data_IF_410450350731
#
_entry.id   IF_410450350731
#
_cell.length_a   1.000
_cell.length_b   1.000
_cell.length_c   1.000
_cell.angle_alpha   90.00
_cell.angle_beta   90.00
_cell.angle_gamma   90.00
#
_symmetry.space_group_name_H-M   'P 1'
#
loop_
_entity.id
_entity.type
_entity.pdbx_description
1 polymer ?
#
# COMPACT_ATOMS: atom_id res chain seq x y z
N UNK A 1 -1.32 -26.43 27.39
CA UNK A 1 -1.34 -25.90 26.28
C UNK A 1 -1.43 -24.41 26.23
N UNK A 2 -0.87 -24.28 25.24
CA UNK A 2 -0.68 -22.70 24.99
C UNK A 2 -2.10 -22.38 24.24
N UNK A 3 -2.87 -21.56 24.20
CA UNK A 3 -4.09 -21.19 23.91
C UNK A 3 -3.83 -20.17 22.74
N UNK A 4 -3.90 -20.44 21.47
CA UNK A 4 -3.82 -19.33 20.14
C UNK A 4 -5.10 -18.02 21.00
N UNK A 5 -4.65 -17.02 20.63
CA UNK A 5 -5.52 -15.82 20.91
C UNK A 5 -6.38 -15.75 20.15
N UNK A 6 -7.99 -15.43 20.04
CA UNK A 6 -8.74 -15.34 19.22
C UNK A 6 -8.81 -14.25 18.12
N UNK A 7 -9.34 -14.71 16.96
CA UNK A 7 -9.37 -13.95 15.88
C UNK A 7 -10.28 -12.96 16.09
N UNK A 8 -9.03 -11.90 15.95
CA UNK A 8 -10.14 -10.70 16.25
C UNK A 8 -11.23 -10.30 14.85
N UNK A 9 -12.46 -9.65 15.21
CA UNK A 9 -13.27 -9.45 14.39
C UNK A 9 -12.24 -8.19 13.31
N UNK A 10 -12.06 -8.80 12.11
CA UNK A 10 -11.75 -7.38 11.27
C UNK A 10 -12.84 -6.90 11.04
N UNK A 11 -12.61 -5.40 11.31
CA UNK A 11 -13.39 -4.01 10.85
C UNK A 11 -12.72 -4.62 9.24
N UNK A 12 -13.99 -4.28 8.44
CA UNK A 12 -14.07 -4.33 7.39
C UNK A 12 -13.20 -2.90 6.26
N UNK A 13 -12.19 -3.47 6.30
CA UNK A 13 -11.07 -3.13 5.49
C UNK A 13 -11.34 -1.85 4.57
N UNK A 14 -10.43 -0.50 5.03
CA UNK A 14 -10.44 0.02 3.61
C UNK A 14 -11.10 -0.62 2.22
N UNK A 15 -10.33 -1.63 2.04
CA UNK A 15 -10.14 -2.61 1.20
C UNK A 15 -10.69 -4.06 0.98
N UNK A 16 -11.85 -4.36 0.42
CA UNK A 16 -12.14 -5.48 0.73
C UNK A 16 -11.07 -6.83 0.10
N UNK A 17 -11.47 -7.55 0.68
CA UNK A 17 -10.91 -9.45 0.63
C UNK A 17 -11.52 -9.37 -0.61
N UNK A 18 -9.85 -9.89 -1.77
CA UNK A 18 -10.05 -10.94 -2.79
C UNK A 18 -10.26 -9.66 -3.79
N UNK A 19 -10.58 -8.28 -3.85
CA UNK A 19 -10.93 -7.53 -4.79
C UNK A 19 -9.39 -6.88 -5.00
N UNK A 20 -9.38 -6.45 -6.62
CA UNK A 20 -8.51 -6.26 -7.22
C UNK A 20 -7.55 -4.79 -6.79
N UNK A 21 -6.87 -4.44 -6.18
CA UNK A 21 -6.26 -3.35 -5.69
C UNK A 21 -6.20 -2.03 -6.89
N UNK A 22 -6.59 -1.14 -6.52
CA UNK A 22 -7.01 0.02 -7.62
C UNK A 22 -5.92 0.99 -7.08
N UNK A 23 -4.94 1.49 -8.26
CA UNK A 23 -4.30 2.84 -8.31
C UNK A 23 -4.37 3.67 -7.66
N UNK A 24 -5.84 4.71 -8.07
CA UNK A 24 -6.86 5.39 -7.83
C UNK A 24 -7.31 5.30 -6.02
N UNK A 25 -7.45 4.38 -5.65
CA UNK A 25 -7.83 3.88 -4.07
C UNK A 25 -6.72 4.05 -3.24
N UNK A 26 -5.60 3.63 -3.85
CA UNK A 26 -4.40 3.52 -2.69
C UNK A 26 -3.96 4.88 -2.61
N UNK A 27 -3.60 5.52 -3.52
CA UNK A 27 -3.33 7.26 -3.63
C UNK A 27 -4.26 8.17 -3.23
N UNK A 28 -5.22 7.71 -3.34
CA UNK A 28 -6.28 8.51 -2.43
C UNK A 28 -6.22 7.91 -0.93
N UNK A 29 -6.15 7.05 -0.59
CA UNK A 29 -6.04 6.42 0.75
C UNK A 29 -4.55 6.59 1.59
N UNK A 30 -3.59 6.74 0.98
CA UNK A 30 -2.46 7.47 1.43
C UNK A 30 -2.07 8.55 1.19
N UNK A 31 -3.07 9.50 0.77
CA UNK A 31 -2.79 10.92 0.77
C UNK A 31 -3.52 11.22 1.94
N UNK A 32 -4.93 10.76 2.25
CA UNK A 32 -5.58 10.51 3.67
C UNK A 32 -5.18 10.52 4.48
N UNK A 33 -3.89 9.33 4.66
CA UNK A 33 -3.16 9.19 5.59
C UNK A 33 -1.95 9.60 5.84
N UNK A 34 -1.67 10.66 5.33
CA UNK A 34 -0.88 11.57 5.24
C UNK A 34 0.28 11.29 4.98
N UNK A 35 0.49 10.19 4.14
CA UNK A 35 1.87 9.36 3.43
C UNK A 35 2.46 9.78 2.21
N UNK A 36 1.46 10.72 1.27
CA UNK A 36 2.03 11.52 0.24
C UNK A 36 1.20 12.63 0.21
N UNK A 37 1.43 13.61 -1.23
CA UNK A 37 0.83 15.01 -1.40
C UNK A 37 0.04 14.77 -2.30
N UNK A 38 -0.76 15.40 -2.68
CA UNK A 38 -1.55 15.71 -4.07
C UNK A 38 -0.99 15.65 -5.37
N UNK A 39 0.17 16.25 -4.98
CA UNK A 39 1.39 16.50 -6.17
C UNK A 39 1.70 15.27 -6.64
N UNK A 40 2.29 14.12 -5.55
CA UNK A 40 2.63 13.13 -6.01
C UNK A 40 1.32 12.04 -5.87
N UNK A 41 0.19 12.02 -6.07
CA UNK A 41 -1.06 11.58 -6.80
C UNK A 41 -0.50 12.05 -8.19
N UNK A 42 -0.57 12.81 -8.80
CA UNK A 42 -0.49 13.57 -9.88
C UNK A 42 0.64 12.96 -10.75
N UNK A 43 1.99 12.60 -10.18
CA UNK A 43 3.07 11.96 -10.64
C UNK A 43 2.79 10.55 -10.54
N UNK A 44 1.96 9.94 -9.71
CA UNK A 44 1.73 8.50 -9.92
C UNK A 44 0.81 7.93 -10.87
N UNK A 45 -0.31 8.98 -11.23
CA UNK A 45 -1.56 8.98 -12.42
C UNK A 45 -0.53 9.02 -13.96
N UNK A 46 0.63 9.70 -13.95
CA UNK A 46 1.18 10.20 -15.09
C UNK A 46 2.18 8.79 -15.25
N UNK A 47 2.82 8.14 -14.68
CA UNK A 47 3.87 7.20 -14.16
C UNK A 47 2.73 5.97 -14.81
N UNK A 48 1.33 5.86 -14.75
CA UNK A 48 0.62 5.15 -15.31
C UNK A 48 0.72 5.18 -16.60
N UNK A 49 0.14 6.42 -17.00
CA UNK A 49 -0.32 6.69 -18.62
C UNK A 49 1.46 6.18 -19.86
N UNK A 50 2.30 6.90 -18.80
CA UNK A 50 3.79 6.21 -19.27
C UNK A 50 3.86 5.15 -19.47
N UNK A 51 3.39 4.21 -18.82
CA UNK A 51 3.80 2.73 -18.50
C UNK A 51 3.30 2.15 -20.25
N UNK A 52 3.96 1.16 -20.90
CA UNK A 52 3.96 0.39 -21.66
C UNK A 52 2.49 -0.08 -22.14
N UNK A 53 1.14 -0.07 -22.87
CA UNK A 53 0.43 -0.70 -22.89
C UNK A 53 0.69 -2.46 -23.50
N UNK A 54 -0.13 -3.25 -22.14
CA UNK A 54 0.42 -4.77 -21.93
C UNK A 54 1.30 -4.82 -20.62
N UNK A 55 1.69 -3.77 -19.79
CA UNK A 55 2.00 -3.87 -18.84
C UNK A 55 1.74 -3.63 -17.27
N UNK A 56 1.30 -5.04 -16.87
CA UNK A 56 0.27 -4.83 -15.83
C UNK A 56 0.85 -4.88 -14.59
N UNK A 57 1.78 -3.82 -14.25
CA UNK A 57 2.36 -3.43 -12.84
C UNK A 57 1.16 -3.26 -11.26
N UNK A 58 1.92 -4.13 -10.66
CA UNK A 58 1.23 -4.03 -9.21
C UNK A 58 0.76 -2.47 -8.64
N UNK A 59 -0.13 -1.92 -7.93
CA UNK A 59 -0.30 -0.43 -7.73
C UNK A 59 0.82 -0.15 -6.62
N UNK A 60 0.94 -1.00 -5.86
CA UNK A 60 1.85 -1.17 -4.60
C UNK A 60 3.70 -0.94 -5.36
N UNK A 61 3.97 -1.79 -5.84
CA UNK A 61 4.81 -1.73 -7.25
C UNK A 61 5.39 -0.80 -7.65
N UNK A 62 4.15 -0.13 -8.48
CA UNK A 62 4.29 1.21 -8.99
C UNK A 62 4.34 2.25 -8.11
N UNK A 63 4.13 2.48 -6.90
CA UNK A 63 4.04 3.40 -6.04
C UNK A 63 5.51 3.28 -5.32
N UNK A 64 6.06 2.35 -5.01
CA UNK A 64 7.52 2.07 -4.15
C UNK A 64 8.59 2.23 -5.27
N UNK A 65 8.29 2.29 -6.58
CA UNK A 65 9.60 2.65 -7.69
C UNK A 65 9.46 3.95 -7.86
N UNK A 66 8.17 5.01 -7.88
CA UNK A 66 8.19 6.33 -7.57
C UNK A 66 9.07 7.22 -6.75
N UNK A 67 9.86 5.91 -5.46
CA UNK A 67 10.59 6.60 -4.31
C UNK A 67 9.93 8.07 -3.87
N UNK A 68 8.71 8.20 -3.60
CA UNK A 68 7.81 9.36 -2.66
C UNK A 68 8.53 9.47 -1.60
N UNK A 69 8.53 10.74 -1.34
CA UNK A 69 8.57 11.02 0.17
C UNK A 69 7.80 10.84 1.04
N UNK A 70 8.13 9.77 2.05
CA UNK A 70 7.42 9.19 3.06
C UNK A 70 7.22 10.78 4.33
N UNK A 71 6.31 11.21 3.85
CA UNK A 71 5.80 12.41 4.78
C UNK A 71 5.06 11.65 6.35
N UNK A 72 5.30 10.73 7.01
CA UNK A 72 5.17 10.48 8.03
C UNK A 72 6.56 10.01 8.80
N UNK A 73 7.42 9.59 7.70
CA UNK A 73 9.14 10.05 7.98
C UNK A 73 9.71 10.48 7.40
N UNK A 74 10.36 11.54 7.44
CA UNK A 74 11.11 12.73 6.76
C UNK A 74 12.23 11.78 5.98
N UNK A 75 12.55 10.78 6.88
CA UNK A 75 14.20 10.28 6.73
C UNK A 75 14.05 9.23 5.70
N UNK A 76 13.14 8.67 5.32
CA UNK A 76 12.90 7.81 4.75
C UNK A 76 11.75 7.81 2.92
N UNK A 77 12.24 7.03 2.20
CA UNK A 77 10.76 7.13 0.86
C UNK A 77 9.88 5.82 1.23
N UNK A 78 8.77 5.83 0.62
CA UNK A 78 7.40 5.27 0.61
C UNK A 78 8.34 3.78 -0.14
N UNK A 79 8.59 2.95 0.19
CA UNK A 79 9.25 1.65 -0.13
C UNK A 79 8.08 0.71 -0.18
N UNK A 80 8.23 -0.54 -1.24
CA UNK A 80 7.02 -1.74 -0.88
C UNK A 80 6.61 -2.18 0.46
N UNK A 81 8.06 -2.39 1.12
CA UNK A 81 7.61 -3.59 2.64
C UNK A 81 6.74 -1.98 3.29
N UNK A 82 7.05 -0.63 3.41
CA UNK A 82 6.18 0.23 3.86
C UNK A 82 5.00 0.25 3.68
N UNK A 83 4.48 -0.04 2.31
CA UNK A 83 3.49 0.35 1.69
C UNK A 83 2.94 -1.19 2.43
N UNK A 84 3.18 -2.25 1.97
CA UNK A 84 2.27 -3.69 2.22
C UNK A 84 2.48 -4.08 3.37
N UNK A 85 2.79 -2.66 4.69
CA UNK A 85 2.56 -2.90 5.83
C UNK A 85 1.38 -1.68 6.00
N UNK A 86 1.30 -1.06 5.74
CA UNK A 86 0.02 -0.03 5.25
C UNK A 86 -1.09 -0.53 5.28
N UNK A 87 -0.91 -1.43 3.78
CA UNK A 87 -2.30 -2.12 3.60
C UNK A 87 -2.56 -3.23 4.26
N UNK A 88 -1.80 -4.21 4.75
CA UNK A 88 -2.04 -5.02 6.02
C UNK A 88 -3.05 -3.98 7.61
N UNK A 89 -2.75 -2.64 7.88
CA UNK A 89 -3.16 -2.10 8.92
C UNK A 89 -4.80 -1.68 7.93
N UNK A 90 -4.48 -1.27 6.90
CA UNK A 90 -6.29 -0.75 5.89
C UNK A 90 -6.76 -2.20 5.96
N UNK A 91 -6.52 -3.21 5.68
CA UNK A 91 -7.18 -4.49 5.30
C UNK A 91 -7.29 -5.04 6.65
N UNK A 92 -6.81 -4.61 7.89
CA UNK A 92 -6.98 -5.38 9.51
C UNK A 92 -6.68 -7.10 9.39
N UNK A 93 -5.72 -6.93 8.52
CA UNK A 93 -5.00 -8.51 8.19
C UNK A 93 -3.70 -7.96 8.95
N UNK A 94 -3.04 -9.26 9.62
CA UNK A 94 -1.65 -9.08 10.43
C UNK A 94 -0.60 -9.31 9.27
N UNK A 95 0.21 -8.07 9.36
CA UNK A 95 1.65 -8.58 8.67
C UNK A 95 2.44 -9.80 9.59
N UNK A 96 3.08 -10.67 8.45
CA UNK A 96 3.71 -11.73 8.88
C UNK A 96 4.89 -11.40 7.69
N UNK A 97 5.96 -10.95 8.24
CA UNK A 97 7.18 -11.12 7.25
C UNK A 97 7.69 -12.47 7.62
N UNK A 98 7.41 -13.01 6.42
CA UNK A 98 8.42 -14.58 6.08
C UNK A 98 9.08 -14.77 5.22
N UNK A 99 10.25 -14.29 6.26
CA UNK A 99 11.95 -14.32 5.56
C UNK A 99 11.95 -15.67 5.82
N UNK A 100 12.44 -15.80 4.65
CA UNK A 100 13.13 -17.25 2.98
C UNK A 100 14.49 -17.41 3.49
N UNK A 101 14.76 -17.78 5.56
CA UNK A 101 15.93 -18.41 5.64
C UNK A 101 15.87 -20.02 5.46
#
# INVERSE_FOLDING_TARGET
>A
MPSSPPPRPAVPGRFPDNTRLSLERVLTALAEDGYISHEDIGRARQAVREQRTGVDIHPLVLIANLKFRNRRRPDAELNLETLTHWLAQQAGVRYLRIDPT
#
